data_IF_532931870775
#
_entry.id   IF_532931870775
#
_cell.length_a   1.000
_cell.length_b   1.000
_cell.length_c   1.000
_cell.angle_alpha   90.00
_cell.angle_beta   90.00
_cell.angle_gamma   90.00
#
_symmetry.space_group_name_H-M   'P 1'
#
loop_
_entity.id
_entity.type
_entity.pdbx_description
1 polymer ?
#
# COMPACT_ATOMS: atom_id res chain seq x y z
N UNK A 1 22.18 26.72 -21.18
CA UNK A 1 22.00 25.93 -22.09
C UNK A 1 22.68 24.79 -21.46
N UNK A 2 22.14 23.05 -21.41
CA UNK A 2 20.47 23.28 -21.26
C UNK A 2 20.75 22.00 -19.99
N UNK A 3 19.46 22.63 -19.11
CA UNK A 3 18.29 21.79 -19.63
C UNK A 3 18.47 20.49 -18.36
N UNK A 4 17.77 20.73 -17.38
CA UNK A 4 17.08 20.18 -16.42
C UNK A 4 16.06 19.12 -17.21
N UNK A 5 16.38 17.89 -17.23
CA UNK A 5 15.83 16.43 -17.78
C UNK A 5 15.32 15.25 -16.78
N UNK A 6 14.27 15.55 -15.79
CA UNK A 6 13.33 14.75 -15.90
C UNK A 6 14.06 13.12 -15.64
N UNK A 7 13.92 12.91 -13.72
CA UNK A 7 13.94 11.71 -13.16
C UNK A 7 12.43 11.79 -12.78
N UNK A 8 11.31 11.92 -13.89
CA UNK A 8 9.69 11.31 -13.39
C UNK A 8 10.44 9.85 -12.91
N UNK A 9 10.41 9.78 -11.50
CA UNK A 9 10.44 8.43 -10.97
C UNK A 9 8.87 8.02 -10.81
N UNK A 10 8.85 7.01 -12.15
CA UNK A 10 7.54 6.41 -12.46
C UNK A 10 6.88 5.31 -11.38
N UNK A 11 5.94 5.62 -10.21
CA UNK A 11 5.58 4.43 -9.52
C UNK A 11 4.91 3.43 -9.80
N UNK A 12 5.07 2.90 -10.97
CA UNK A 12 4.38 1.88 -11.53
C UNK A 12 5.74 1.03 -11.97
N UNK A 13 5.81 -0.06 -10.79
CA UNK A 13 6.32 -1.34 -11.41
C UNK A 13 5.99 -1.93 -12.58
N UNK A 14 6.82 -2.64 -13.49
CA UNK A 14 6.01 -3.08 -14.22
C UNK A 14 5.94 -5.01 -13.84
N UNK A 15 5.36 -5.49 -13.12
CA UNK A 15 4.68 -6.68 -13.04
C UNK A 15 3.57 -6.86 -12.90
N UNK A 16 3.13 -7.81 -14.13
CA UNK A 16 2.00 -7.98 -14.45
C UNK A 16 0.98 -8.01 -13.48
N UNK A 17 -0.55 -7.24 -13.52
CA UNK A 17 -0.92 -6.87 -12.56
C UNK A 17 -1.52 -7.45 -11.50
N UNK A 18 -1.61 -6.34 -10.20
CA UNK A 18 -1.75 -7.74 -9.31
C UNK A 18 -3.20 -8.09 -9.39
N UNK A 19 -3.48 -9.19 -8.72
CA UNK A 19 -4.95 -9.63 -8.57
C UNK A 19 -5.41 -8.40 -8.24
N UNK A 20 -6.33 -8.31 -8.97
CA UNK A 20 -7.92 -7.19 -8.27
C UNK A 20 -8.34 -7.64 -6.88
N UNK A 21 -8.02 -7.03 -5.68
CA UNK A 21 -8.00 -7.31 -5.15
C UNK A 21 -9.34 -6.64 -4.54
N UNK A 22 -10.46 -6.89 -4.43
CA UNK A 22 -11.95 -6.22 -4.24
C UNK A 22 -11.76 -5.02 -2.82
N UNK A 23 -10.15 -5.32 -2.55
CA UNK A 23 -10.24 -4.68 -0.76
C UNK A 23 -9.41 -3.13 -1.44
N UNK A 24 -8.41 -3.30 -2.01
CA UNK A 24 -7.60 -2.02 -2.96
C UNK A 24 -6.66 -2.67 -3.63
N UNK A 25 -6.21 -1.48 -4.32
CA UNK A 25 -4.95 -1.87 -5.72
C UNK A 25 -3.97 -1.55 -4.94
N UNK A 26 -2.60 -2.09 -4.65
CA UNK A 26 -1.69 -1.17 -4.61
C UNK A 26 0.13 -1.29 -5.38
N UNK A 27 0.48 -0.98 -5.13
CA UNK A 27 2.02 -0.93 -5.28
C UNK A 27 3.15 -0.56 -4.16
N UNK A 28 3.92 -1.08 -4.29
CA UNK A 28 5.44 -0.73 -3.41
C UNK A 28 6.83 0.08 -4.34
N UNK A 29 7.74 0.15 -3.69
CA UNK A 29 9.19 0.44 -4.60
C UNK A 29 10.14 1.25 -3.32
N UNK A 30 11.09 1.05 -3.64
CA UNK A 30 12.49 1.68 -3.01
C UNK A 30 12.99 2.30 -3.90
N UNK A 31 13.51 3.81 -3.40
CA UNK A 31 14.33 4.43 -3.69
C UNK A 31 15.27 4.65 -2.55
N UNK A 32 16.81 4.55 -2.81
CA UNK A 32 17.69 4.02 -1.17
C UNK A 32 17.29 3.59 -0.26
N UNK A 33 17.65 4.00 0.85
CA UNK A 33 17.44 3.70 2.08
C UNK A 33 15.85 4.01 2.41
N UNK A 34 14.62 3.42 1.30
CA UNK A 34 13.41 4.48 2.01
C UNK A 34 12.51 3.54 0.73
N UNK A 35 11.03 2.73 1.19
CA UNK A 35 10.32 2.51 0.88
C UNK A 35 9.53 3.30 0.64
N UNK A 36 8.36 2.65 -0.26
CA UNK A 36 7.04 3.57 -0.59
C UNK A 36 6.42 2.67 -0.57
N UNK A 37 4.99 2.62 -0.40
CA UNK A 37 3.98 2.12 -0.38
C UNK A 37 2.54 3.07 -0.87
N UNK A 38 2.07 2.59 -1.80
CA UNK A 38 0.41 4.10 -2.54
C UNK A 38 -0.25 2.66 -2.97
N UNK A 39 -1.58 3.08 -2.75
CA UNK A 39 -2.68 2.37 -3.19
C UNK A 39 -4.10 2.48 -3.16
N UNK A 40 -5.02 2.19 -4.00
CA UNK A 40 -6.42 2.64 -4.21
C UNK A 40 -7.13 1.87 -3.20
N UNK A 41 -7.50 2.66 -2.19
CA UNK A 41 -8.83 1.65 -1.27
C UNK A 41 -10.29 1.40 -1.87
N UNK A 42 -10.47 0.47 -1.98
CA UNK A 42 -11.67 -0.01 -3.09
C UNK A 42 -12.65 -0.40 -2.34
N UNK A 43 -12.74 -1.18 -1.07
CA UNK A 43 -13.94 -1.50 0.27
C UNK A 43 -13.71 -0.15 1.02
N UNK A 44 -15.22 0.34 1.09
CA UNK A 44 -15.18 1.63 1.87
C UNK A 44 -15.10 1.62 2.94
N UNK A 45 -15.29 0.13 3.92
CA UNK A 45 -15.32 -0.11 5.21
C UNK A 45 -14.04 -0.11 5.76
N UNK A 46 -13.14 -0.28 4.88
CA UNK A 46 -11.75 0.33 5.44
C UNK A 46 -11.27 1.65 5.18
N UNK A 47 -10.68 1.73 7.01
CA UNK A 47 -10.85 3.05 7.76
C UNK A 47 -9.23 3.27 7.76
N UNK A 48 -8.69 2.46 8.06
CA UNK A 48 -7.24 2.17 8.25
C UNK A 48 -6.25 1.07 7.78
N UNK A 49 -5.12 1.90 7.09
CA UNK A 49 -4.17 1.00 6.37
C UNK A 49 -3.04 0.90 7.22
N UNK A 50 -2.57 -0.59 7.48
CA UNK A 50 -0.95 -0.71 8.05
C UNK A 50 -0.30 -1.42 6.88
N UNK A 51 1.18 -1.10 7.25
CA UNK A 51 1.93 -1.36 5.82
C UNK A 51 3.17 -2.50 7.51
N UNK A 52 3.56 -3.54 6.54
CA UNK A 52 4.35 -4.32 7.67
C UNK A 52 5.67 -3.83 7.49
N UNK A 53 7.22 -3.64 8.25
CA UNK A 53 8.25 -2.40 7.68
C UNK A 53 9.38 -3.25 8.49
N UNK A 54 9.36 -4.18 9.36
CA UNK A 54 10.04 -5.11 9.89
C UNK A 54 8.70 -6.08 10.45
N UNK A 55 9.75 -7.86 10.38
CA UNK A 55 8.89 -8.54 10.97
C UNK A 55 7.79 -8.61 12.09
N UNK A 56 6.87 -8.64 11.67
CA UNK A 56 5.49 -8.30 12.72
C UNK A 56 5.10 -6.57 13.30
N UNK A 57 6.85 -5.62 12.92
CA UNK A 57 6.33 -4.20 13.32
C UNK A 57 5.30 -3.49 11.83
N UNK A 58 4.33 -3.28 12.49
CA UNK A 58 3.32 -2.01 11.36
C UNK A 58 3.15 -0.46 11.47
N UNK A 59 2.99 0.13 10.46
CA UNK A 59 3.56 1.55 10.42
C UNK A 59 1.83 1.94 9.93
N UNK A 60 1.03 2.75 10.34
CA UNK A 60 0.24 3.52 9.81
C UNK A 60 0.54 4.32 8.67
N UNK A 61 -0.38 4.23 7.38
CA UNK A 61 -0.31 4.94 6.28
C UNK A 61 -1.41 6.00 6.40
N UNK A 62 -1.13 7.30 5.37
CA UNK A 62 -1.83 8.28 5.15
C UNK A 62 -2.81 7.73 4.43
N UNK A 63 -3.88 7.76 4.70
CA UNK A 63 -4.92 7.92 4.28
C UNK A 63 -5.71 9.14 3.15
N UNK A 64 -5.66 9.12 2.50
CA UNK A 64 -5.69 10.37 1.38
C UNK A 64 -7.38 10.12 0.53
N UNK A 65 -8.01 11.50 0.72
CA UNK A 65 -9.29 11.25 0.11
C UNK A 65 -9.37 12.33 -0.73
N UNK A 66 -9.95 12.10 -2.08
CA UNK A 66 -10.29 13.16 -3.55
C UNK A 66 -11.30 12.95 -4.06
N UNK A 67 -12.01 13.77 -3.68
CA UNK A 67 -13.91 13.10 -4.14
C UNK A 67 -14.58 12.11 -3.27
N UNK A 68 -14.88 11.02 -4.57
CA UNK A 68 -15.17 9.93 -4.09
C UNK A 68 -14.35 8.52 -3.45
N UNK A 69 -12.76 8.94 -4.14
CA UNK A 69 -11.65 7.97 -4.04
C UNK A 69 -11.35 7.79 -3.06
N UNK A 70 -10.47 6.66 -1.90
CA UNK A 70 -9.82 7.11 -1.07
C UNK A 70 -8.45 6.30 -1.72
N UNK A 71 -7.31 7.11 -1.03
CA UNK A 71 -6.02 6.29 -1.59
C UNK A 71 -5.48 6.36 -0.33
N UNK A 72 -4.25 5.47 0.03
CA UNK A 72 -2.98 4.86 1.28
C UNK A 72 -1.78 5.41 0.43
N UNK A 73 -1.19 5.99 1.58
CA UNK A 73 0.71 6.39 1.37
C UNK A 73 1.24 6.02 2.36
N UNK A 74 2.28 4.81 2.70
CA UNK A 74 3.23 5.06 3.55
C UNK A 74 4.85 4.89 2.82
N UNK A 75 5.41 5.86 3.72
CA UNK A 75 7.06 6.15 3.18
C UNK A 75 7.93 5.48 4.78
N UNK A 76 8.59 4.33 4.69
CA UNK A 76 8.95 3.63 5.25
C UNK A 76 10.73 3.95 5.06
N UNK A 77 11.60 4.71 6.46
CA UNK A 77 12.84 4.33 6.04
C UNK A 77 13.66 2.79 6.69
N UNK A 78 14.28 2.62 5.56
CA UNK A 78 14.37 1.37 5.12
C UNK A 78 14.16 0.69 3.74
N UNK A 79 14.72 -0.78 3.54
CA UNK A 79 14.81 -1.53 2.48
C UNK A 79 13.04 -2.22 2.21
N UNK A 80 12.90 -2.68 1.39
CA UNK A 80 11.32 -2.96 1.09
C UNK A 80 11.31 -4.40 1.13
N UNK A 81 10.68 -4.67 2.41
CA UNK A 81 10.34 -6.12 3.04
C UNK A 81 9.50 -7.21 2.09
N UNK A 82 9.52 -8.05 1.06
CA UNK A 82 8.80 -8.86 0.86
C UNK A 82 8.83 -10.20 1.15
N UNK A 83 7.60 -10.64 1.48
CA UNK A 83 6.35 -10.39 0.24
C UNK A 83 5.67 -9.33 1.03
N UNK A 84 5.33 -7.58 0.55
CA UNK A 84 4.96 -6.97 1.18
C UNK A 84 3.43 -7.71 2.20
N UNK A 85 3.60 -6.84 3.49
CA UNK A 85 2.42 -7.24 4.40
C UNK A 85 1.36 -5.84 4.44
N UNK A 86 0.45 -5.53 3.67
CA UNK A 86 -0.51 -4.92 4.02
C UNK A 86 -1.99 -4.85 4.45
N UNK A 87 -2.42 -4.46 5.78
CA UNK A 87 -3.06 -4.28 6.27
C UNK A 87 -4.46 -3.94 6.29
N UNK A 88 -5.83 -3.81 5.39
CA UNK A 88 -7.01 -3.10 6.16
C UNK A 88 -7.94 -3.06 7.18
N UNK A 89 -8.45 -2.10 8.00
CA UNK A 89 -8.90 -2.86 9.15
C UNK A 89 -10.42 -1.85 8.92
N UNK A 90 -11.27 -1.80 9.69
CA UNK A 90 -12.83 -1.23 9.87
C UNK A 90 -12.27 -0.11 11.09
N UNK A 91 -13.35 0.87 10.89
CA UNK A 91 -13.09 1.80 12.30
C UNK A 91 -13.17 1.33 13.33
N UNK A 92 -13.63 0.00 13.67
CA UNK A 92 -13.62 -0.69 15.06
C UNK A 92 -12.46 -1.47 14.97
N UNK A 93 -11.41 -1.62 14.19
CA UNK A 93 -9.96 -1.91 14.52
C UNK A 93 -10.27 -3.78 13.97
N UNK A 94 -11.51 -3.87 13.54
CA UNK A 94 -11.16 -5.49 12.79
C UNK A 94 -10.50 -5.16 11.37
N UNK A 95 -9.72 -6.68 11.47
CA UNK A 95 -8.92 -6.65 10.22
C UNK A 95 -9.90 -7.91 8.99
N UNK A 96 -10.10 -5.97 8.34
CA UNK A 96 -10.90 -6.60 6.98
C UNK A 96 -9.92 -7.74 5.93
N UNK A 97 -8.78 -7.64 5.27
CA UNK A 97 -8.05 -7.58 4.42
C UNK A 97 -6.24 -7.70 4.66
N UNK A 98 -5.57 -9.03 4.90
CA UNK A 98 -4.18 -8.86 4.62
C UNK A 98 -3.44 -9.44 3.06
N UNK A 99 -2.60 -8.81 2.25
CA UNK A 99 -1.75 -9.18 1.57
C UNK A 99 -1.09 -10.53 1.78
N UNK A 100 -0.86 -10.86 2.88
CA UNK A 100 -0.48 -12.57 3.40
C UNK A 100 -0.82 -13.01 4.36
N UNK A 101 -2.35 -12.86 4.61
CA UNK A 101 -3.36 -13.13 5.39
C UNK A 101 -4.33 -13.22 4.74
N UNK A 102 -5.03 -13.73 3.81
CA UNK A 102 -7.02 -14.08 3.60
C UNK A 102 -7.41 -14.51 4.77
N UNK A 103 -8.42 -13.22 5.11
CA UNK A 103 -9.40 -13.36 6.31
C UNK A 103 -10.54 -14.10 5.44
N UNK A 104 -10.67 -13.97 4.39
CA UNK A 104 -11.83 -14.57 3.72
C UNK A 104 -11.88 -16.28 3.72
N UNK A 105 -12.60 -16.77 4.74
CA UNK A 105 -13.05 -18.22 4.56
C UNK A 105 -13.34 -18.45 3.11
N UNK A 106 -12.87 -19.26 2.40
CA UNK A 106 -12.88 -19.96 1.30
C UNK A 106 -14.00 -20.96 1.88
N UNK A 107 -15.40 -20.74 1.82
CA UNK A 107 -16.46 -22.20 1.52
C UNK A 107 -16.11 -22.82 0.69
#
# INVERSE_FOLDING_TARGET
MGDDTGSEATLAGTYYPPVQDEEFNWSAGSRGNTSHYFGQIINPTIKKIEVEIQRNFFEDALIISSGKAHFFFAKVDGELVMPANIRGFSENGELIYSTIKPTKKID
#
